data_IF_691698585568
#
_entry.id   IF_691698585568
#
_cell.length_a   1.000
_cell.length_b   1.000
_cell.length_c   1.000
_cell.angle_alpha   90.00
_cell.angle_beta   90.00
_cell.angle_gamma   90.00
#
_symmetry.space_group_name_H-M   'P 1'
#
loop_
_entity.id
_entity.type
_entity.pdbx_description
1 polymer ?
#
# COMPACT_ATOMS: atom_id res chain seq x y z
N UNK A 1 13.23 -29.04 -35.41
CA UNK A 1 13.17 -27.63 -34.84
C UNK A 1 13.59 -26.53 -35.27
N UNK A 2 12.65 -25.52 -36.03
CA UNK A 2 13.02 -24.17 -36.74
C UNK A 2 12.99 -23.18 -35.24
N UNK A 3 14.00 -22.34 -35.62
CA UNK A 3 14.08 -21.08 -34.44
C UNK A 3 12.63 -20.38 -35.25
N UNK A 4 12.36 -20.07 -34.09
CA UNK A 4 11.66 -18.96 -33.51
C UNK A 4 11.47 -17.67 -34.46
N UNK A 5 11.08 -17.17 -35.47
CA UNK A 5 11.09 -15.27 -36.53
C UNK A 5 10.42 -15.02 -35.53
N UNK A 6 9.85 -15.25 -34.77
CA UNK A 6 9.11 -14.03 -33.87
C UNK A 6 10.02 -13.35 -33.15
N UNK A 7 11.54 -13.89 -32.52
CA UNK A 7 12.40 -12.94 -31.52
C UNK A 7 12.96 -12.33 -32.63
N UNK A 8 13.21 -12.16 -33.67
CA UNK A 8 13.67 -11.81 -34.27
C UNK A 8 13.23 -10.13 -35.01
N UNK A 9 11.86 -10.10 -34.94
CA UNK A 9 11.21 -9.33 -35.33
C UNK A 9 10.90 -7.73 -34.20
N UNK A 10 11.23 -8.61 -33.19
CA UNK A 10 11.32 -7.63 -31.98
C UNK A 10 12.79 -7.18 -31.46
N UNK A 11 14.02 -7.58 -31.74
CA UNK A 11 15.35 -7.14 -31.46
C UNK A 11 15.42 -5.74 -32.02
N UNK A 12 15.87 -4.56 -31.57
CA UNK A 12 16.44 -3.65 -32.43
C UNK A 12 17.16 -3.80 -33.25
N UNK A 13 16.37 -3.70 -34.31
CA UNK A 13 17.47 -3.88 -35.77
C UNK A 13 18.71 -2.64 -35.70
N UNK A 14 19.59 -3.07 -34.94
CA UNK A 14 20.62 -1.56 -35.00
C UNK A 14 21.79 -2.22 -35.84
N UNK A 15 21.77 -3.01 -36.38
CA UNK A 15 23.09 -3.41 -37.29
C UNK A 15 23.45 -1.85 -38.42
N UNK A 16 23.68 -1.25 -37.87
CA UNK A 16 24.73 -0.26 -38.91
C UNK A 16 25.34 0.86 -38.63
N UNK A 17 24.57 1.44 -37.44
CA UNK A 17 24.46 2.83 -36.86
C UNK A 17 26.53 2.45 -36.35
N UNK A 18 27.15 3.50 -36.65
CA UNK A 18 29.07 3.45 -36.20
C UNK A 18 28.54 4.21 -34.54
N UNK A 19 29.12 3.45 -33.79
CA UNK A 19 29.39 3.76 -32.27
C UNK A 19 29.78 5.33 -31.82
N UNK A 20 30.07 5.60 -32.41
CA UNK A 20 30.00 7.36 -32.24
C UNK A 20 28.93 8.13 -32.60
N UNK A 21 27.88 7.63 -33.80
CA UNK A 21 26.69 8.54 -33.53
C UNK A 21 25.23 7.98 -32.36
N UNK A 22 26.06 6.95 -31.42
CA UNK A 22 25.13 6.35 -30.95
C UNK A 22 25.45 7.22 -29.20
N UNK A 23 27.03 7.31 -29.43
CA UNK A 23 27.20 7.98 -27.73
C UNK A 23 26.55 9.83 -27.83
N UNK A 24 26.75 10.11 -28.92
CA UNK A 24 26.83 11.37 -29.36
C UNK A 24 24.89 11.98 -29.58
N UNK A 25 24.07 11.09 -29.99
CA UNK A 25 22.34 10.42 -29.42
C UNK A 25 22.30 10.46 -28.25
N UNK A 26 22.98 9.74 -27.27
CA UNK A 26 22.99 9.38 -26.06
C UNK A 26 22.94 10.37 -25.24
N UNK A 27 23.93 11.43 -25.83
CA UNK A 27 24.73 12.57 -24.55
C UNK A 27 23.76 13.50 -24.54
N UNK A 28 23.02 13.33 -26.01
CA UNK A 28 22.44 14.66 -26.37
C UNK A 28 20.75 14.17 -25.67
N UNK A 29 19.94 13.46 -25.85
CA UNK A 29 19.20 12.48 -24.97
C UNK A 29 19.02 12.70 -23.94
N UNK A 30 20.38 11.69 -22.83
CA UNK A 30 20.34 11.93 -21.62
C UNK A 30 19.95 13.23 -20.72
N UNK A 31 20.89 14.45 -21.36
CA UNK A 31 20.85 15.41 -20.60
C UNK A 31 19.77 16.20 -20.40
N UNK A 32 18.60 15.96 -21.79
CA UNK A 32 17.35 16.58 -21.74
C UNK A 32 16.42 16.20 -21.11
N UNK A 33 16.36 14.53 -20.62
CA UNK A 33 16.16 13.50 -19.34
C UNK A 33 16.15 14.43 -17.83
N UNK A 34 17.70 13.95 -17.76
CA UNK A 34 18.10 14.42 -16.07
C UNK A 34 17.29 15.89 -16.57
N UNK A 35 17.22 16.91 -16.52
CA UNK A 35 16.79 18.06 -16.29
C UNK A 35 15.01 17.88 -15.96
N UNK A 36 14.66 17.81 -16.80
CA UNK A 36 13.66 17.47 -16.88
C UNK A 36 12.88 16.45 -15.52
N UNK A 37 14.12 15.46 -14.85
CA UNK A 37 13.16 14.63 -13.95
C UNK A 37 13.80 16.09 -12.72
N UNK A 38 14.68 16.48 -12.27
CA UNK A 38 15.15 17.87 -11.54
C UNK A 38 14.17 18.48 -11.83
N UNK A 39 13.95 19.26 -12.87
CA UNK A 39 12.84 20.04 -12.47
C UNK A 39 11.42 19.67 -12.08
N UNK A 40 11.10 18.31 -12.20
CA UNK A 40 9.70 17.91 -11.41
C UNK A 40 9.79 17.59 -10.12
N UNK A 41 11.06 17.16 -9.42
CA UNK A 41 11.83 17.39 -8.28
C UNK A 41 11.84 18.66 -7.67
N UNK A 42 12.18 20.00 -8.49
CA UNK A 42 12.25 20.91 -7.61
C UNK A 42 10.64 21.62 -6.81
N UNK A 43 9.86 21.42 -8.14
CA UNK A 43 9.19 21.90 -8.66
C UNK A 43 7.95 21.15 -7.31
N UNK A 44 7.71 19.70 -6.88
CA UNK A 44 7.67 19.35 -6.29
C UNK A 44 7.96 19.60 -4.52
N UNK A 45 9.41 20.38 -4.60
CA UNK A 45 9.87 20.28 -3.46
C UNK A 45 9.57 22.19 -2.73
N UNK A 46 9.38 23.07 -4.06
CA UNK A 46 8.64 24.11 -3.71
C UNK A 46 7.46 24.20 -3.35
N UNK A 47 6.22 23.28 -4.30
CA UNK A 47 4.90 23.26 -3.54
C UNK A 47 5.06 22.69 -2.17
N UNK A 48 5.58 21.45 -1.77
CA UNK A 48 5.58 21.13 -0.12
C UNK A 48 5.84 22.57 0.58
N UNK A 49 6.82 23.20 0.17
CA UNK A 49 7.62 24.20 0.89
C UNK A 49 6.25 24.83 0.91
N UNK A 50 6.06 26.03 -0.03
CA UNK A 50 4.66 26.79 0.20
C UNK A 50 3.38 26.49 0.80
N UNK A 51 3.07 25.25 0.72
CA UNK A 51 1.79 24.93 1.78
C UNK A 51 2.64 24.23 2.98
N UNK A 52 3.71 24.26 3.37
CA UNK A 52 4.13 23.93 4.80
C UNK A 52 4.09 25.52 5.48
N UNK A 53 4.74 26.55 4.60
CA UNK A 53 5.06 28.20 4.91
C UNK A 53 3.39 28.68 5.10
N UNK A 54 2.24 28.56 4.28
CA UNK A 54 1.22 28.20 4.46
C UNK A 54 0.58 27.85 5.58
N UNK A 55 0.50 26.91 6.44
CA UNK A 55 0.29 26.16 7.18
C UNK A 55 1.03 26.86 8.66
N UNK A 56 1.76 26.72 8.34
CA UNK A 56 2.83 27.87 9.68
C UNK A 56 2.12 29.48 10.41
N UNK A 57 2.00 29.81 8.81
CA UNK A 57 1.39 31.38 8.55
C UNK A 57 -0.26 31.51 9.66
N UNK A 58 -1.02 29.96 9.19
CA UNK A 58 -2.38 29.78 9.53
C UNK A 58 -2.40 29.91 11.19
N UNK A 59 -1.72 28.97 11.64
CA UNK A 59 -1.04 28.61 13.17
C UNK A 59 -0.87 30.05 14.14
N UNK A 60 0.27 30.81 13.07
CA UNK A 60 0.35 32.29 14.45
C UNK A 60 -1.26 32.91 14.13
N UNK A 61 -1.82 32.69 13.18
CA UNK A 61 -3.20 33.85 13.08
C UNK A 61 -3.54 33.55 14.32
N UNK A 62 -4.23 31.62 14.38
CA UNK A 62 -5.42 31.40 15.21
C UNK A 62 -4.71 31.13 16.66
N UNK A 63 -3.04 30.95 17.03
CA UNK A 63 -3.10 30.72 18.47
C UNK A 63 -3.54 32.31 18.89
N UNK A 64 -3.49 33.15 18.44
CA UNK A 64 -4.32 34.51 19.12
C UNK A 64 -5.63 34.95 19.62
N UNK A 65 -6.49 34.10 18.68
CA UNK A 65 -7.87 34.03 18.96
C UNK A 65 -8.54 33.24 20.45
N UNK A 66 -9.08 34.04 20.98
CA UNK A 66 -9.56 33.92 22.38
C UNK A 66 -10.45 32.28 22.62
N UNK A 67 -10.18 31.39 23.57
CA UNK A 67 -10.43 30.38 23.89
C UNK A 67 -12.10 29.96 24.36
N UNK A 68 -13.14 29.52 22.99
CA UNK A 68 -14.38 29.54 23.56
C UNK A 68 -14.52 28.95 24.77
N UNK A 69 -14.94 29.57 25.61
CA UNK A 69 -15.23 29.00 26.91
C UNK A 69 -16.33 27.82 26.93
N UNK A 70 -16.30 26.49 26.92
CA UNK A 70 -17.30 25.60 26.45
C UNK A 70 -17.40 25.44 27.33
N UNK A 71 -18.68 25.87 27.92
CA UNK A 71 -20.02 25.26 28.91
C UNK A 71 -20.68 23.86 28.87
N UNK A 72 -20.05 23.16 29.34
CA UNK A 72 -20.33 21.82 29.24
C UNK A 72 -21.89 21.41 30.27
N UNK A 73 -22.97 21.75 29.46
CA UNK A 73 -24.20 21.17 30.02
C UNK A 73 -24.62 19.68 30.17
N UNK A 74 -23.79 19.19 32.09
CA UNK A 74 -24.33 17.71 31.77
C UNK A 74 -25.63 17.16 31.97
N UNK A 75 -26.01 17.02 30.84
CA UNK A 75 -27.60 16.22 30.62
C UNK A 75 -27.57 14.83 31.44
N UNK A 76 -28.18 14.87 32.32
CA UNK A 76 -28.09 13.54 32.98
C UNK A 76 -29.48 12.56 32.33
N UNK A 77 -29.19 11.85 31.90
CA UNK A 77 -30.17 11.07 30.93
C UNK A 77 -30.58 10.30 32.08
N UNK A 78 -32.22 10.16 32.24
CA UNK A 78 -32.41 9.13 33.41
C UNK A 78 -32.11 7.46 32.84
N UNK A 79 -31.92 6.65 33.41
CA UNK A 79 -31.06 4.89 33.06
C UNK A 79 -32.91 4.27 33.37
N UNK A 80 -33.15 4.42 32.11
CA UNK A 80 -34.33 3.53 31.94
C UNK A 80 -34.79 2.18 32.05
N UNK A 81 -34.94 1.48 32.99
CA UNK A 81 -35.14 -0.12 33.32
C UNK A 81 -35.74 -0.91 32.23
N UNK A 82 -34.73 -1.40 31.35
CA UNK A 82 -35.33 -2.29 30.08
C UNK A 82 -35.49 -3.98 30.91
N UNK A 83 -37.06 -4.20 30.53
CA UNK A 83 -36.47 -5.94 30.62
C UNK A 83 -35.54 -6.27 30.39
N UNK A 84 -34.89 -7.95 30.74
CA UNK A 84 -34.11 -8.62 30.60
C UNK A 84 -34.48 -9.47 29.81
N UNK A 85 -34.80 -9.29 28.10
CA UNK A 85 -34.70 -10.88 27.01
C UNK A 85 -33.78 -11.54 27.17
N UNK A 86 -33.91 -12.43 27.63
CA UNK A 86 -33.43 -14.02 27.08
C UNK A 86 -32.22 -13.68 25.81
N UNK A 87 -31.04 -13.49 25.78
CA UNK A 87 -30.36 -13.04 25.14
C UNK A 87 -30.17 -14.62 24.28
N UNK A 88 -30.66 -14.64 22.94
CA UNK A 88 -30.49 -15.92 21.95
C UNK A 88 -29.15 -15.51 21.71
N UNK A 89 -28.56 -16.51 21.83
CA UNK A 89 -26.82 -17.13 21.47
C UNK A 89 -27.01 -16.42 19.66
N UNK A 90 -26.43 -15.35 19.53
CA UNK A 90 -26.22 -15.03 18.25
C UNK A 90 -25.36 -15.54 17.38
N UNK A 91 -24.59 -16.43 16.41
CA UNK A 91 -23.95 -17.00 16.01
C UNK A 91 -22.88 -16.02 15.83
N UNK A 92 -21.88 -16.27 15.66
CA UNK A 92 -20.58 -15.84 16.37
C UNK A 92 -20.41 -14.74 14.91
N UNK A 93 -20.46 -13.97 14.80
CA UNK A 93 -20.25 -12.49 13.52
C UNK A 93 -18.67 -13.36 12.89
N UNK A 94 -19.19 -13.01 11.66
CA UNK A 94 -17.91 -13.57 11.15
C UNK A 94 -17.30 -12.11 10.88
N UNK A 95 -15.70 -11.73 11.28
CA UNK A 95 -14.95 -10.74 11.77
C UNK A 95 -14.97 -10.40 10.17
N UNK A 96 -14.81 -9.62 10.17
CA UNK A 96 -14.76 -7.88 9.18
C UNK A 96 -13.55 -7.75 9.00
N UNK A 97 -12.87 -8.01 6.91
CA UNK A 97 -11.21 -8.25 7.08
C UNK A 97 -10.29 -6.69 7.66
N UNK A 98 -10.91 -6.13 7.75
CA UNK A 98 -10.78 -4.81 8.43
C UNK A 98 -10.18 -4.74 9.96
N UNK A 99 -11.21 -5.89 10.70
CA UNK A 99 -10.84 -6.26 12.09
C UNK A 99 -9.44 -7.35 12.16
N UNK A 100 -9.75 -7.89 10.92
CA UNK A 100 -8.39 -8.96 11.44
C UNK A 100 -7.05 -7.97 10.66
N UNK A 101 -6.92 -7.25 10.09
CA UNK A 101 -6.22 -6.66 9.58
C UNK A 101 -5.47 -5.97 11.27
N UNK A 102 -6.82 -4.78 12.14
CA UNK A 102 -6.18 -4.77 13.21
C UNK A 102 -5.52 -5.92 14.52
N UNK A 103 -6.52 -6.89 14.27
CA UNK A 103 -5.95 -7.86 14.95
C UNK A 103 -4.85 -8.54 14.75
N UNK A 104 -4.04 -7.95 13.75
CA UNK A 104 -2.75 -8.78 12.84
C UNK A 104 -1.47 -7.51 13.26
N UNK A 105 -2.15 -6.23 13.22
CA UNK A 105 -1.29 -4.76 13.97
C UNK A 105 -1.05 -5.06 15.46
N UNK A 106 -2.29 -5.33 16.05
CA UNK A 106 -2.23 -5.65 17.80
C UNK A 106 -1.51 -6.71 18.29
N UNK A 107 -1.35 -7.81 17.55
CA UNK A 107 -0.51 -9.18 18.03
C UNK A 107 0.83 -8.47 18.04
N UNK A 108 1.40 -9.41 19.43
CA UNK A 108 2.45 -9.39 19.51
C UNK A 108 3.77 -10.10 19.20
N UNK A 109 2.89 -11.35 18.33
CA UNK A 109 3.86 -12.18 18.01
C UNK A 109 3.73 -12.11 16.60
N UNK A 110 5.30 -12.29 15.63
CA UNK A 110 5.53 -12.09 14.46
C UNK A 110 4.47 -13.40 13.91
N UNK A 111 4.54 -14.70 14.39
CA UNK A 111 4.01 -15.66 13.76
C UNK A 111 2.15 -15.81 13.95
N UNK A 112 1.64 -15.08 14.26
CA UNK A 112 -0.04 -14.73 14.95
C UNK A 112 0.03 -13.28 13.89
N UNK A 113 0.44 -12.52 13.94
CA UNK A 113 0.39 -11.51 12.93
C UNK A 113 0.15 -11.71 11.43
N UNK A 114 1.78 -12.69 11.01
CA UNK A 114 1.48 -13.50 9.67
C UNK A 114 -0.06 -14.09 9.25
N UNK A 115 0.13 -14.56 10.31
CA UNK A 115 -1.12 -15.12 9.87
C UNK A 115 -2.32 -14.49 9.17
N UNK A 116 -2.43 -13.65 10.40
CA UNK A 116 -3.72 -12.46 9.94
C UNK A 116 -3.93 -11.74 9.10
N UNK A 117 -2.72 -11.32 8.91
CA UNK A 117 -2.21 -10.54 7.49
C UNK A 117 -2.66 -11.64 6.12
N UNK A 118 -2.43 -12.72 6.42
CA UNK A 118 -2.49 -13.65 5.18
C UNK A 118 -4.78 -13.89 5.14
N UNK A 119 -5.06 -13.95 6.24
CA UNK A 119 -6.41 -13.87 6.54
C UNK A 119 -7.11 -12.80 5.93
N UNK A 120 -6.86 -11.88 6.49
CA UNK A 120 -7.52 -10.45 5.97
C UNK A 120 -7.20 -10.36 4.32
N UNK A 121 -5.68 -10.73 3.91
CA UNK A 121 -5.50 -10.95 2.76
C UNK A 121 -6.83 -11.44 1.37
N UNK A 122 -6.77 -12.72 1.96
CA UNK A 122 -7.63 -13.90 1.65
C UNK A 122 -9.18 -13.08 1.54
N UNK A 123 -9.62 -12.22 2.35
CA UNK A 123 -10.96 -12.13 2.49
C UNK A 123 -11.03 -10.74 1.69
N UNK A 124 -10.22 -10.19 1.91
CA UNK A 124 -10.35 -8.68 0.61
C UNK A 124 -10.05 -8.87 -0.87
N UNK A 125 -9.16 -10.38 -0.99
CA UNK A 125 -9.28 -10.56 -2.43
C UNK A 125 -10.66 -11.43 -2.57
N UNK A 126 -11.22 -12.10 -2.09
CA UNK A 126 -12.82 -12.51 -1.90
C UNK A 126 -13.71 -11.40 -2.18
N UNK A 127 -13.25 -10.32 -1.42
CA UNK A 127 -14.33 -8.95 -2.02
C UNK A 127 -13.90 -8.08 -3.36
N UNK A 128 -13.04 -8.63 -4.03
CA UNK A 128 -12.31 -7.85 -5.09
C UNK A 128 -11.52 -6.77 -4.73
N UNK A 129 -11.14 -6.52 -3.71
CA UNK A 129 -10.66 -5.32 -2.79
C UNK A 129 -8.51 -6.25 -3.09
N UNK A 130 -8.36 -5.62 -4.72
CA UNK A 130 -7.49 -6.27 -4.65
C UNK A 130 -6.34 -5.35 -4.09
N UNK A 131 -6.17 -3.74 -4.26
CA UNK A 131 -5.02 -2.56 -3.46
C UNK A 131 -4.82 -3.71 -1.90
N UNK A 132 -6.05 -3.10 -1.41
CA UNK A 132 -5.58 -3.89 0.07
C UNK A 132 -5.09 -5.45 0.15
N UNK A 133 -5.71 -6.61 -0.43
CA UNK A 133 -4.85 -7.97 -0.38
C UNK A 133 -3.44 -7.81 -0.74
N UNK A 134 -3.58 -6.80 -1.46
CA UNK A 134 -2.04 -6.83 -2.20
C UNK A 134 -0.79 -6.23 -0.84
N UNK A 135 -1.74 -5.04 -0.65
CA UNK A 135 -1.22 -4.36 1.12
C UNK A 135 -0.60 -5.58 2.09
N UNK A 136 -1.83 -6.03 2.04
CA UNK A 136 -2.15 -7.16 3.52
C UNK A 136 -0.98 -8.41 3.13
N UNK A 137 -0.44 -8.50 1.37
CA UNK A 137 0.00 -10.03 1.12
C UNK A 137 1.22 -9.39 1.42
N UNK A 138 1.87 -8.24 1.25
CA UNK A 138 3.00 -7.32 1.22
C UNK A 138 3.80 -7.64 2.85
N UNK A 139 2.62 -6.99 3.91
CA UNK A 139 3.09 -7.64 5.03
C UNK A 139 3.05 -8.88 5.78
N UNK A 140 2.62 -10.06 4.69
CA UNK A 140 2.62 -10.95 4.85
C UNK A 140 4.06 -11.44 4.90
N UNK A 141 4.25 -11.41 3.43
CA UNK A 141 5.47 -11.72 3.11
C UNK A 141 6.58 -11.40 3.60
N UNK A 142 6.54 -9.85 4.10
CA UNK A 142 8.13 -9.37 5.13
C UNK A 142 8.20 -10.04 6.46
N UNK A 143 7.39 -11.26 7.04
CA UNK A 143 7.48 -11.61 8.09
C UNK A 143 7.74 -13.48 7.91
N UNK A 144 7.24 -13.50 6.77
CA UNK A 144 7.03 -15.45 6.09
C UNK A 144 8.77 -16.04 6.38
N UNK A 145 8.55 -16.86 6.46
CA UNK A 145 9.87 -18.02 6.71
C UNK A 145 10.13 -18.24 5.21
N UNK A 146 11.41 -18.97 5.06
CA UNK A 146 11.66 -19.56 4.25
C UNK A 146 10.27 -20.61 3.71
N UNK A 147 9.83 -21.48 4.23
CA UNK A 147 8.99 -22.55 3.81
C UNK A 147 7.34 -21.65 3.04
N UNK A 148 7.18 -20.44 3.61
CA UNK A 148 6.16 -19.45 3.55
C UNK A 148 6.17 -18.89 2.02
N UNK A 149 7.29 -18.99 1.63
CA UNK A 149 7.95 -18.09 0.35
C UNK A 149 8.02 -19.22 -0.75
N UNK A 150 7.35 -20.73 -0.60
CA UNK A 150 7.54 -22.05 -1.75
C UNK A 150 6.29 -21.29 -2.22
N UNK A 151 5.44 -21.15 -3.68
CA UNK A 151 4.27 -21.65 -3.89
C UNK A 151 3.55 -22.63 -3.41
N UNK A 152 2.61 -22.83 -2.99
CA UNK A 152 1.38 -23.88 -2.29
C UNK A 152 0.54 -23.79 -3.29
N UNK A 153 -0.51 -25.03 -3.49
CA UNK A 153 -1.85 -24.89 -4.10
C UNK A 153 -2.71 -24.47 -3.36
N UNK A 154 -3.06 -24.14 -2.03
CA UNK A 154 -3.38 -23.17 -1.24
C UNK A 154 -3.31 -22.00 -1.40
N UNK A 155 -2.38 -21.44 -2.29
CA UNK A 155 -2.74 -19.74 -2.40
C UNK A 155 -3.02 -19.45 -3.63
N UNK A 156 -3.73 -18.25 -2.97
CA UNK A 156 -4.29 -17.63 -4.45
C UNK A 156 -3.37 -17.17 -5.60
N UNK A 157 -4.14 -17.22 -6.65
CA UNK A 157 -3.40 -16.51 -7.64
C UNK A 157 -2.17 -15.37 -7.58
N UNK A 158 -2.77 -14.58 -7.24
CA UNK A 158 -2.18 -13.04 -6.44
C UNK A 158 -0.78 -13.27 -5.43
N UNK A 159 -1.56 -14.38 -4.83
CA UNK A 159 -0.16 -14.57 -3.71
C UNK A 159 1.07 -15.47 -4.22
N UNK A 160 0.47 -16.08 -4.60
CA UNK A 160 1.74 -17.25 -5.84
C UNK A 160 2.25 -16.22 -6.49
N UNK A 161 1.48 -15.31 -7.41
CA UNK A 161 2.42 -14.18 -8.64
C UNK A 161 3.20 -13.45 -7.04
N UNK A 162 3.16 -13.09 -6.44
CA UNK A 162 3.52 -12.32 -5.41
C UNK A 162 5.21 -13.16 -4.92
N UNK A 163 4.47 -14.00 -4.62
CA UNK A 163 5.54 -14.84 -4.33
C UNK A 163 7.08 -15.14 -5.01
N UNK A 164 6.53 -15.23 -6.20
CA UNK A 164 7.64 -15.75 -7.60
C UNK A 164 8.48 -14.19 -7.58
N UNK A 165 7.39 -13.44 -7.84
CA UNK A 165 8.40 -11.73 -7.84
C UNK A 165 8.96 -11.73 -7.00
N UNK A 166 8.80 -12.26 -5.31
CA UNK A 166 9.72 -12.21 -4.27
C UNK A 166 10.88 -12.38 -3.73
N UNK A 167 11.21 -13.75 -4.67
CA UNK A 167 12.04 -14.46 -5.37
C UNK A 167 13.07 -13.96 -6.17
N UNK A 168 13.14 -13.39 -6.73
CA UNK A 168 13.78 -12.63 -8.06
C UNK A 168 14.73 -11.71 -7.03
N UNK A 169 14.25 -11.02 -6.04
CA UNK A 169 15.14 -9.75 -5.47
C UNK A 169 15.81 -10.66 -4.09
#
# INVERSE_FOLDING_TARGET
MLPNEEEFLLGPTSKGLPDKLRTELFHATSKKIRTRRKFRQLGGACLLLVTYLAGLGTYRLVREAPRPIIQKEIVYVPMKEVPVESVAVQAPKEKTPQEIEMEAELSLETQESRSFYRQAADKYFARNQYEQAIRCYKCYLVNATKDDLTPSSADTWLLASLKTAHATY
#
